data_IF_760687198278
#
_entry.id   IF_760687198278
#
_cell.length_a   1.000
_cell.length_b   1.000
_cell.length_c   1.000
_cell.angle_alpha   90.00
_cell.angle_beta   90.00
_cell.angle_gamma   90.00
#
_symmetry.space_group_name_H-M   'P 1'
#
loop_
_entity.id
_entity.type
_entity.pdbx_description
1 polymer ?
#
# COMPACT_ATOMS: atom_id res chain seq x y z
N UNK A 1 2.03 -14.31 14.20
CA UNK A 1 2.59 -12.44 13.79
C UNK A 1 2.10 -11.93 15.08
N UNK A 2 2.74 -10.85 15.70
CA UNK A 2 2.32 -10.38 17.04
C UNK A 2 2.68 -8.67 16.73
N UNK A 3 2.60 -8.16 18.09
CA UNK A 3 2.92 -6.55 18.39
C UNK A 3 1.41 -5.25 17.23
N UNK A 4 2.06 -4.18 17.10
CA UNK A 4 1.36 -2.90 16.40
C UNK A 4 2.71 -2.05 15.68
N UNK A 5 1.98 -1.27 14.69
CA UNK A 5 2.50 -0.39 14.28
C UNK A 5 1.51 0.77 13.83
N UNK A 6 2.17 2.08 13.79
CA UNK A 6 1.50 3.42 14.00
C UNK A 6 2.42 3.49 12.26
N UNK A 7 1.60 3.53 11.33
CA UNK A 7 2.40 4.21 9.59
C UNK A 7 1.53 4.82 9.30
N UNK A 8 2.17 5.58 8.60
CA UNK A 8 1.84 7.16 7.70
C UNK A 8 1.82 6.67 6.57
N UNK A 9 0.84 7.15 5.46
CA UNK A 9 0.57 6.55 4.44
C UNK A 9 0.49 8.00 3.52
N UNK A 10 1.30 8.07 2.52
CA UNK A 10 1.25 9.37 1.46
C UNK A 10 1.98 10.00 1.74
N UNK A 11 3.10 10.24 2.46
CA UNK A 11 3.79 11.22 2.78
C UNK A 11 3.50 12.34 3.49
N UNK A 12 4.31 13.53 3.91
CA UNK A 12 3.39 14.73 4.91
C UNK A 12 2.18 14.95 5.07
N UNK A 13 1.67 15.50 3.97
CA UNK A 13 0.13 15.37 3.71
C UNK A 13 -1.13 14.04 3.74
N UNK A 14 0.01 12.86 4.31
CA UNK A 14 -0.73 11.52 3.99
C UNK A 14 -1.24 11.38 5.58
N UNK A 15 -2.22 10.30 5.88
CA UNK A 15 -2.72 9.67 7.09
C UNK A 15 -1.88 8.65 7.78
N UNK A 16 -1.77 8.82 9.10
CA UNK A 16 -1.71 8.37 9.73
C UNK A 16 -2.74 7.23 10.50
N UNK A 17 -1.91 6.04 10.81
CA UNK A 17 -3.20 4.33 10.69
C UNK A 17 -2.64 3.90 11.83
N UNK A 18 -3.30 3.69 13.15
CA UNK A 18 -2.88 2.48 13.73
C UNK A 18 -2.90 1.37 13.47
N UNK A 19 -2.07 0.10 13.32
CA UNK A 19 -2.66 -0.99 13.07
C UNK A 19 -2.04 -2.05 14.07
N UNK A 20 -3.00 -3.27 13.87
CA UNK A 20 -2.67 -4.43 15.27
C UNK A 20 -2.61 -5.66 14.13
N UNK A 21 -2.37 -6.83 15.18
CA UNK A 21 -2.27 -8.84 14.45
C UNK A 21 -3.59 -8.37 14.30
N UNK A 22 -3.78 -9.33 12.50
CA UNK A 22 -5.14 -9.25 12.15
C UNK A 22 -5.68 -7.88 11.03
N UNK A 23 -5.22 -6.68 11.01
CA UNK A 23 -5.49 -5.63 10.05
C UNK A 23 -4.59 -5.90 9.22
N UNK A 24 -5.46 -5.65 7.90
CA UNK A 24 -4.71 -5.85 6.63
C UNK A 24 -4.44 -3.96 5.97
N UNK A 25 -4.16 -3.63 5.47
CA UNK A 25 -3.89 -2.25 4.38
C UNK A 25 -3.25 -2.61 3.20
N UNK A 26 -4.57 -1.88 2.03
CA UNK A 26 -4.40 -2.27 0.89
C UNK A 26 -3.94 -0.67 0.23
N UNK A 27 -2.31 -1.07 -0.20
CA UNK A 27 -2.16 0.30 -0.52
C UNK A 27 -2.13 0.71 -2.27
N UNK A 28 -2.45 1.59 -2.79
CA UNK A 28 -2.46 1.49 -3.81
C UNK A 28 -1.32 2.39 -4.22
N UNK A 29 -0.75 2.11 -5.72
CA UNK A 29 -0.07 2.54 -6.82
C UNK A 29 0.31 4.48 -6.27
N UNK A 30 1.22 4.31 -5.97
CA UNK A 30 2.00 6.32 -5.46
C UNK A 30 1.30 6.88 -4.25
N UNK A 31 1.29 5.88 -3.28
CA UNK A 31 1.30 6.04 -1.74
C UNK A 31 2.83 5.03 -1.00
N UNK A 32 3.15 6.30 -0.73
CA UNK A 32 4.64 5.84 0.05
C UNK A 32 3.58 5.45 1.61
N UNK A 33 4.80 4.64 2.47
CA UNK A 33 4.59 4.90 3.81
C UNK A 33 5.67 4.51 4.27
N UNK A 34 5.61 4.94 5.82
CA UNK A 34 6.68 4.79 6.90
C UNK A 34 5.93 4.46 8.30
N UNK A 35 6.62 3.86 8.95
CA UNK A 35 6.90 3.30 10.28
C UNK A 35 7.44 4.50 11.24
N UNK A 36 6.16 5.04 11.97
CA UNK A 36 6.31 6.34 12.75
C UNK A 36 6.79 5.74 14.02
N UNK A 37 6.05 4.62 14.53
CA UNK A 37 6.37 3.95 15.97
C UNK A 37 5.66 2.37 15.60
N UNK A 38 6.24 1.83 16.51
CA UNK A 38 5.86 0.05 16.28
C UNK A 38 6.13 -0.52 17.98
N UNK A 39 6.01 -1.26 18.39
CA UNK A 39 5.61 -2.67 19.26
C UNK A 39 7.52 -3.43 18.68
N UNK A 40 8.22 -3.81 20.05
CA UNK A 40 9.40 -4.29 19.51
C UNK A 40 9.07 -5.77 19.20
N UNK A 41 7.94 -5.86 19.01
CA UNK A 41 7.90 -7.88 18.32
C UNK A 41 6.79 -7.53 17.27
N UNK A 42 6.92 -6.22 16.40
CA UNK A 42 6.11 -6.40 15.68
C UNK A 42 6.42 -6.67 14.19
N UNK A 43 5.54 -7.30 13.48
CA UNK A 43 6.17 -7.67 11.89
C UNK A 43 4.81 -8.10 11.24
N UNK A 44 5.17 -7.63 9.69
CA UNK A 44 4.09 -7.73 8.65
C UNK A 44 4.63 -8.42 7.50
N UNK A 45 4.01 -8.67 6.42
CA UNK A 45 4.01 -9.51 4.99
C UNK A 45 3.59 -8.35 4.35
N UNK A 46 4.33 -8.02 3.14
CA UNK A 46 4.33 -7.41 2.23
C UNK A 46 3.58 -8.55 0.51
N UNK A 47 2.89 -8.29 -0.06
CA UNK A 47 2.25 -8.91 -0.51
C UNK A 47 2.07 -7.69 -2.12
N UNK A 48 2.20 -8.57 -3.44
CA UNK A 48 1.69 -7.52 -4.52
C UNK A 48 0.74 -8.49 -5.51
N UNK A 49 -0.17 -7.84 -6.33
CA UNK A 49 -1.15 -8.25 -6.70
C UNK A 49 -0.57 -9.53 -7.98
N UNK A 50 -1.01 -10.52 -8.12
CA UNK A 50 -0.34 -12.24 -9.10
C UNK A 50 -0.41 -10.98 -10.23
N UNK A 51 0.52 -11.27 -11.33
CA UNK A 51 0.88 -11.31 -12.50
C UNK A 51 1.47 -9.24 -12.69
N UNK A 52 1.54 -8.63 -11.70
CA UNK A 52 1.74 -7.25 -11.29
C UNK A 52 3.56 -7.48 -11.27
N UNK A 53 4.22 -6.26 -11.77
CA UNK A 53 5.64 -6.40 -11.27
C UNK A 53 5.37 -4.80 -10.53
N UNK A 54 6.38 -5.19 -9.39
CA UNK A 54 6.25 -3.46 -8.94
C UNK A 54 7.25 -2.69 -9.45
N UNK A 55 6.95 -1.31 -9.58
CA UNK A 55 7.48 -0.45 -10.19
C UNK A 55 8.29 0.58 -8.82
N UNK A 56 9.26 0.77 -8.44
CA UNK A 56 10.26 1.08 -7.57
C UNK A 56 10.23 2.50 -8.08
N UNK A 57 9.63 3.76 -7.04
CA UNK A 57 10.03 5.06 -7.10
C UNK A 57 10.28 6.04 -5.79
N UNK A 58 11.43 6.24 -5.90
CA UNK A 58 12.17 6.78 -4.43
C UNK A 58 11.79 8.52 -3.86
N UNK A 59 11.30 9.28 -5.07
CA UNK A 59 10.80 10.74 -5.23
C UNK A 59 11.57 11.35 -5.64
N UNK A 60 12.81 10.46 -6.40
CA UNK A 60 13.83 11.43 -6.85
C UNK A 60 13.87 12.68 -7.98
N UNK A 61 14.74 13.16 -8.40
CA UNK A 61 14.47 14.58 -9.51
C UNK A 61 14.48 13.73 -10.25
N UNK A 62 13.29 13.93 -11.31
CA UNK A 62 13.71 13.37 -13.06
C UNK A 62 12.30 11.82 -13.08
N UNK A 63 12.15 11.59 -11.92
CA UNK A 63 11.07 10.22 -11.70
C UNK A 63 9.66 11.02 -12.56
N UNK A 64 9.65 12.24 -12.18
CA UNK A 64 7.79 12.78 -12.33
C UNK A 64 8.05 13.36 -13.52
N UNK A 65 7.68 13.70 -14.75
CA UNK A 65 6.23 13.31 -14.62
C UNK A 65 5.52 11.63 -14.77
N UNK A 66 6.99 10.82 -15.23
CA UNK A 66 6.37 9.57 -16.11
C UNK A 66 6.23 8.73 -14.76
N UNK A 67 6.56 8.38 -13.63
CA UNK A 67 5.61 7.93 -12.26
C UNK A 67 4.48 8.36 -12.28
N UNK A 68 3.31 9.65 -12.29
CA UNK A 68 2.11 9.73 -12.82
C UNK A 68 1.44 8.96 -13.75
N UNK A 69 2.17 9.06 -14.91
CA UNK A 69 1.28 8.66 -16.03
C UNK A 69 1.78 6.66 -15.94
N UNK A 70 2.62 6.09 -14.98
CA UNK A 70 2.14 5.28 -14.66
C UNK A 70 1.69 4.39 -13.43
N UNK A 71 1.24 5.49 -12.42
CA UNK A 71 0.47 5.65 -11.62
C UNK A 71 -0.98 5.63 -12.37
N UNK A 72 -1.89 5.85 -13.22
CA UNK A 72 -3.02 6.31 -13.93
C UNK A 72 -2.81 4.74 -14.85
N UNK A 73 -1.80 4.20 -15.20
CA UNK A 73 -2.34 3.05 -15.87
C UNK A 73 -2.10 1.56 -15.30
N UNK A 74 -2.01 1.60 -13.73
CA UNK A 74 -2.28 0.42 -12.87
C UNK A 74 -3.19 -0.09 -13.10
N UNK A 75 -3.94 -1.29 -13.39
CA UNK A 75 -4.87 -1.94 -13.31
C UNK A 75 -5.32 -2.51 -11.91
N UNK A 76 -6.77 -2.62 -11.75
CA UNK A 76 -7.02 -3.28 -10.35
C UNK A 76 -6.97 -4.75 -10.42
N UNK A 77 -6.63 -5.19 -8.64
CA UNK A 77 -5.80 -6.44 -8.89
C UNK A 77 -7.25 -7.53 -9.36
N UNK A 78 -7.34 -8.94 -9.91
CA UNK A 78 -8.14 -9.52 -10.22
C UNK A 78 -8.85 -9.75 -9.40
N UNK A 79 -8.83 -9.70 -8.13
CA UNK A 79 -9.53 -10.07 -7.07
C UNK A 79 -9.20 -9.37 -5.84
N UNK A 80 -9.80 -9.06 -4.53
CA UNK A 80 -9.68 -8.69 -3.29
C UNK A 80 -8.48 -9.44 -2.60
N UNK A 81 -7.81 -9.36 -2.03
CA UNK A 81 -6.69 -10.30 -1.59
C UNK A 81 -7.05 -11.00 -0.17
N UNK A 82 -8.24 -10.13 0.15
CA UNK A 82 -8.73 -10.34 2.10
C UNK A 82 -10.36 -11.01 1.53
N UNK A 83 -10.98 -11.01 1.08
CA UNK A 83 -12.55 -10.85 0.50
C UNK A 83 -12.35 -11.88 -0.56
N UNK A 84 -11.27 -12.18 -1.25
CA UNK A 84 -12.26 -12.56 -2.99
C UNK A 84 -12.91 -12.19 -3.98
N UNK A 85 -13.60 -12.71 -4.43
CA UNK A 85 -14.48 -12.26 -5.71
C UNK A 85 -15.26 -10.84 -5.33
N UNK A 86 -15.63 -11.12 -4.16
CA UNK A 86 -16.60 -9.72 -3.85
C UNK A 86 -16.43 -9.09 -2.70
N UNK A 87 -15.06 -8.78 -2.50
CA UNK A 87 -14.31 -7.87 -1.80
C UNK A 87 -14.29 -6.70 -2.57
N UNK A 88 -14.59 -5.31 -1.52
CA UNK A 88 -14.73 -3.89 -1.78
C UNK A 88 -13.54 -3.41 -2.92
N UNK A 89 -12.37 -4.01 -2.74
CA UNK A 89 -10.82 -3.50 -3.32
C UNK A 89 -11.39 -2.95 -4.88
N UNK A 90 -12.52 -3.87 -5.59
CA UNK A 90 -12.59 -3.63 -7.24
C UNK A 90 -13.55 -2.26 -7.18
N UNK A 91 -14.02 -2.05 -6.42
CA UNK A 91 -14.94 -0.75 -6.27
C UNK A 91 -14.37 0.89 -5.33
N UNK A 92 -13.39 0.16 -4.95
CA UNK A 92 -12.51 1.29 -3.94
C UNK A 92 -11.56 1.78 -5.21
N UNK A 93 -11.15 0.86 -6.26
CA UNK A 93 -10.48 1.65 -7.40
C UNK A 93 -10.87 2.21 -8.27
N UNK A 94 -11.70 2.57 -8.61
CA UNK A 94 -12.64 3.39 -9.44
C UNK A 94 -12.76 5.02 -8.89
#
# INVERSE_FOLDING_TARGET
YSGWVKAHFGGPQGKIVDAKIGDVVIVPAGVSHKNLEQSTDFRCVGAYPKDQSWDMNYGRAGERPQTDVNIKNVFPPKTDPVFGKSGPVKRLWE
#
